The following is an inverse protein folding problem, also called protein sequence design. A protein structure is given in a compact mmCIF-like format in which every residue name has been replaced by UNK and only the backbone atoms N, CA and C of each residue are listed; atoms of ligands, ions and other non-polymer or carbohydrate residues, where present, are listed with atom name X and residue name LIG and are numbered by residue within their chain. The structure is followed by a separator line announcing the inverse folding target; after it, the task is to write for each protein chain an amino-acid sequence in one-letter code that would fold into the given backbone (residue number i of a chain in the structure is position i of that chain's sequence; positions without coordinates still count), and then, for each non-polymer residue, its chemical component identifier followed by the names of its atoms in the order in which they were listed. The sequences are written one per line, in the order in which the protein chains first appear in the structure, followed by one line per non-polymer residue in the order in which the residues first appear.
data_IF_221190389230
#
_entry.id   IF_221190389230
#
_cell.length_a   1.000
_cell.length_b   1.000
_cell.length_c   1.000
_cell.angle_alpha   90.00
_cell.angle_beta   90.00
_cell.angle_gamma   90.00
#
_symmetry.space_group_name_H-M   'P 1'
#
loop_
_entity.id
_entity.type
_entity.pdbx_description
1 polymer ?
#
# COMPACT_ATOMS: atom_id res chain seq x y z
N UNK A 1 -0.40 -13.30 -9.51
CA UNK A 1 1.26 -12.60 -9.30
C UNK A 1 0.57 -11.24 -9.06
N UNK A 2 0.72 -10.55 -8.08
CA UNK A 2 0.68 -9.09 -7.86
C UNK A 2 1.33 -8.06 -8.31
N UNK A 3 0.45 -7.18 -8.85
CA UNK A 3 1.33 -5.91 -9.84
C UNK A 3 1.73 -4.84 -8.61
N UNK A 4 3.36 -4.33 -9.05
CA UNK A 4 3.93 -3.30 -8.58
C UNK A 4 3.07 -2.43 -7.44
N UNK A 5 2.36 -2.26 -8.08
CA UNK A 5 0.78 -1.11 -7.72
C UNK A 5 0.13 -1.67 -6.48
N UNK A 6 -0.02 -2.91 -6.95
CA UNK A 6 -0.86 -3.73 -5.55
C UNK A 6 0.16 -3.83 -4.18
N UNK A 7 1.02 -4.59 -4.74
CA UNK A 7 2.49 -4.69 -3.91
C UNK A 7 2.39 -2.98 -2.75
N UNK A 8 2.83 -1.73 -3.90
CA UNK A 8 3.11 -0.69 -3.13
C UNK A 8 1.68 -0.31 -2.12
N UNK A 9 0.48 -0.39 -2.60
CA UNK A 9 -0.65 -0.46 -1.57
C UNK A 9 -0.59 -0.96 -0.64
N UNK A 10 -0.68 -2.38 -0.79
CA UNK A 10 0.07 -3.32 0.34
C UNK A 10 0.65 -2.92 1.44
N UNK A 11 1.88 -2.70 1.01
CA UNK A 11 2.87 -2.13 1.69
C UNK A 11 2.39 -1.35 2.82
N UNK A 12 2.13 -0.10 2.14
CA UNK A 12 1.41 1.53 2.56
C UNK A 12 0.50 1.06 3.47
N UNK A 13 -1.07 0.09 3.61
CA UNK A 13 -1.53 -0.35 4.61
C UNK A 13 -0.89 -1.31 5.47
N UNK A 14 -0.13 -1.74 5.43
CA UNK A 14 0.83 -2.91 6.24
C UNK A 14 2.01 -1.78 7.38
N UNK A 15 2.14 -0.98 7.23
CA UNK A 15 2.99 -0.16 8.11
C UNK A 15 2.41 1.07 9.42
N UNK A 16 2.98 1.14 10.01
CA UNK A 16 3.10 2.01 10.86
C UNK A 16 3.22 3.31 11.44
N UNK A 17 2.50 4.12 11.95
CA UNK A 17 0.83 4.15 11.09
C UNK A 17 0.51 4.04 9.75
N UNK A 18 -0.55 2.59 9.36
CA UNK A 18 -0.43 2.35 7.96
C UNK A 18 -1.60 3.38 7.40
N UNK A 19 -1.48 3.00 5.96
CA UNK A 19 -2.99 4.19 5.04
C UNK A 19 -3.71 3.27 5.02
N UNK A 20 -4.67 3.00 5.93
CA UNK A 20 -5.78 2.17 5.52
C UNK A 20 -7.16 2.52 4.93
N UNK A 21 -7.21 3.86 5.11
CA UNK A 21 -8.64 4.77 4.86
C UNK A 21 -8.41 4.62 2.78
N UNK A 22 -9.67 4.31 2.18
CA UNK A 22 -10.14 3.93 0.65
C UNK A 22 -9.66 5.49 0.74
N UNK A 23 -10.57 6.99 1.04
CA UNK A 23 -10.24 8.06 0.60
C UNK A 23 -8.81 8.58 0.42
N UNK A 24 -7.85 8.03 1.63
CA UNK A 24 -6.75 8.52 1.36
C UNK A 24 -5.82 7.76 0.54
N UNK A 25 -5.92 6.76 0.39
CA UNK A 25 -5.50 5.65 -0.64
C UNK A 25 -5.65 6.63 -1.84
N UNK A 26 -7.23 6.86 -2.39
CA UNK A 26 -7.42 7.20 -3.70
C UNK A 26 -7.00 8.89 -4.02
N UNK A 27 -6.79 9.27 -2.68
CA UNK A 27 -6.18 11.03 -2.87
C UNK A 27 -4.75 10.91 -2.95
N UNK A 28 -4.17 10.03 -2.36
CA UNK A 28 -2.51 9.66 -2.73
C UNK A 28 -2.03 9.67 -4.03
N UNK A 29 -2.90 8.25 -4.55
CA UNK A 29 -2.80 7.99 -6.01
C UNK A 29 -3.08 8.47 -6.68
N UNK A 30 -4.36 9.05 -6.72
CA UNK A 30 -4.98 10.12 -7.76
C UNK A 30 -3.93 11.40 -7.73
N UNK A 31 -3.46 11.76 -6.99
CA UNK A 31 -1.93 12.87 -6.69
C UNK A 31 -0.80 12.55 -7.22
N UNK A 32 -0.58 11.36 -7.80
CA UNK A 32 0.65 10.47 -8.43
C UNK A 32 0.57 10.29 -9.72
N UNK A 33 -0.80 9.97 -10.12
CA UNK A 33 -0.90 9.25 -11.17
C UNK A 33 -2.59 8.65 -11.54
N UNK A 34 -2.92 9.64 -11.90
CA UNK A 34 -4.33 10.27 -11.82
C UNK A 34 -4.75 9.52 -13.98
N UNK A 35 -5.97 8.77 -13.51
CA UNK A 35 -6.86 7.97 -12.57
C UNK A 35 -6.35 7.01 -11.89
N UNK A 36 -6.32 6.88 -10.76
CA UNK A 36 -5.76 5.86 -10.33
C UNK A 36 -6.34 4.45 -9.97
N UNK A 37 -7.88 4.81 -10.10
CA UNK A 37 -9.07 2.96 -10.14
C UNK A 37 -8.32 2.60 -8.68
N UNK A 38 -8.44 2.90 -7.25
CA UNK A 38 -7.43 2.40 -6.33
C UNK A 38 -8.75 0.97 -6.05
N UNK A 39 -9.71 0.79 -6.45
CA UNK A 39 -10.81 0.08 -5.93
C UNK A 39 -10.30 -1.80 -6.92
N UNK A 40 -10.37 -1.47 -7.90
CA UNK A 40 -9.61 -2.65 -8.82
C UNK A 40 -8.61 -3.46 -8.30
N UNK A 41 -7.62 -2.59 -7.30
CA UNK A 41 -6.72 -2.85 -7.46
C UNK A 41 -6.63 -3.35 -5.30
N UNK A 42 -7.94 -2.72 -4.68
CA UNK A 42 -7.85 -3.38 -3.63
C UNK A 42 -8.66 -4.91 -3.31
N UNK A 43 -9.90 -4.53 -4.62
CA UNK A 43 -10.64 -5.99 -4.84
C UNK A 43 -9.31 -6.74 -4.89
N UNK A 44 -8.15 -6.90 -5.29
CA UNK A 44 -7.80 -8.07 -5.87
C UNK A 44 -7.00 -8.29 -4.32
N UNK A 45 -6.81 -7.48 -3.76
CA UNK A 45 -5.72 -7.68 -2.22
C UNK A 45 -7.13 -8.44 -1.43
N UNK A 46 -8.10 -8.21 -1.54
CA UNK A 46 -8.68 -8.32 -0.68
C UNK A 46 -9.23 -10.12 -1.05
N UNK A 47 -10.05 -10.14 -2.21
CA UNK A 47 -9.97 -11.33 -2.83
C UNK A 47 -8.47 -12.70 -2.25
N UNK A 48 -7.22 -12.42 -2.58
CA UNK A 48 -6.26 -12.79 -2.00
C UNK A 48 -6.08 -13.23 -0.82
N UNK A 49 -6.68 -12.57 -0.13
CA UNK A 49 -6.74 -12.41 1.75
C UNK A 49 -5.44 -11.82 2.06
N UNK A 50 -4.98 -10.96 1.54
CA UNK A 50 -4.07 -10.14 1.94
C UNK A 50 -4.65 -9.07 2.99
N UNK A 51 -5.97 -8.47 2.56
CA UNK A 51 -6.13 -7.47 3.35
C UNK A 51 -7.76 -8.40 3.83
N UNK A 52 -8.20 -7.52 4.64
CA UNK A 52 -9.47 -7.39 5.12
C UNK A 52 -10.13 -5.80 5.36
N UNK A 53 -11.34 -5.73 4.85
CA UNK A 53 -12.13 -4.67 5.10
C UNK A 53 -12.53 -4.48 6.56
N UNK A 54 -12.53 -3.16 7.39
CA UNK A 54 -13.44 -3.46 8.78
C UNK A 54 -14.50 -2.76 8.80
N UNK A 55 -14.56 -1.56 8.08
CA UNK A 55 -16.22 -0.52 8.15
C UNK A 55 -16.57 -0.63 6.58
N UNK A 56 -17.57 -0.60 6.38
CA UNK A 56 -18.22 -0.32 5.11
C UNK A 56 -19.04 0.82 5.14
N UNK A 57 -18.97 1.79 4.26
CA UNK A 57 -19.91 2.84 3.65
C UNK A 57 -21.51 2.09 3.92
N UNK A 58 -22.36 3.28 3.53
CA UNK A 58 -24.01 2.57 3.14
C UNK A 58 -23.84 2.04 2.13
N UNK A 59 -23.06 2.33 1.02
CA UNK A 59 -23.01 1.36 -0.48
C UNK A 59 -22.29 0.12 -0.11
N UNK A 60 -21.97 -0.14 1.02
CA UNK A 60 -21.15 -1.23 1.06
C UNK A 60 -19.80 -1.72 0.74
N UNK A 61 -19.42 -0.45 0.56
CA UNK A 61 -17.49 -0.17 0.23
C UNK A 61 -16.78 -0.14 1.40
N UNK A 62 -15.80 -1.19 1.42
CA UNK A 62 -15.10 -0.89 2.46
C UNK A 62 -14.55 0.56 2.61
N UNK A 63 -14.45 1.09 3.58
CA UNK A 63 -13.97 1.93 4.18
C UNK A 63 -12.49 2.17 4.72
N UNK A 64 -11.89 1.43 5.69
CA UNK A 64 -11.08 1.10 5.83
C UNK A 64 -10.27 -0.57 6.19
N UNK A 65 -9.23 -0.66 5.81
CA UNK A 65 -8.58 -1.85 5.60
C UNK A 65 -7.33 -2.33 6.66
N UNK A 66 -7.29 -3.36 6.63
CA UNK A 66 -6.30 -3.87 7.62
C UNK A 66 -5.28 -4.92 6.69
N UNK A 67 -4.09 -5.16 6.79
CA UNK A 67 -3.31 -6.31 6.73
C UNK A 67 -3.69 -7.85 7.43
N UNK A 68 -3.58 -8.62 6.81
CA UNK A 68 -3.56 -9.86 7.10
C UNK A 68 -2.43 -10.58 7.43
N UNK A 69 -2.43 -11.72 8.16
CA UNK A 69 -1.24 -12.41 8.18
C UNK A 69 -0.58 -12.67 6.71
N UNK A 70 -1.52 -13.51 5.98
CA UNK A 70 -0.91 -14.22 4.79
C UNK A 70 -0.25 -12.50 3.94
N UNK A 71 -1.04 -11.54 4.16
CA UNK A 71 -0.52 -10.04 3.56
C UNK A 71 1.32 -10.01 3.97
N UNK A 72 0.88 -10.26 4.85
CA UNK A 72 2.50 -9.95 6.01
C UNK A 72 3.55 -10.99 5.51
N UNK A 73 3.20 -12.12 5.81
CA UNK A 73 4.28 -13.20 4.53
C UNK A 73 4.94 -12.64 3.35
N UNK A 74 3.24 -12.29 2.28
CA UNK A 74 3.53 -12.09 1.09
C UNK A 74 4.24 -11.05 0.77
N UNK A 75 4.22 -9.99 1.67
CA UNK A 75 5.58 -8.99 1.42
C UNK A 75 6.66 -8.97 2.46
N UNK A 76 6.62 -10.40 3.21
CA UNK A 76 8.30 -10.52 3.73
C UNK A 76 9.47 -11.29 2.87
N UNK A 77 8.50 -12.24 1.34
CA UNK A 77 9.19 -13.15 0.64
C UNK A 77 9.14 -12.33 -0.79
N UNK A 78 7.98 -11.10 -1.24
CA UNK A 78 7.99 -10.16 -1.81
C UNK A 78 8.26 -8.81 -2.71
N UNK A 79 8.29 -8.67 -1.04
CA UNK A 79 8.88 -6.83 -1.60
C UNK A 79 9.68 -6.39 -1.76
N UNK A 80 10.16 -5.51 -2.61
CA UNK A 80 11.34 -5.12 -2.85
C UNK A 80 11.66 -3.56 -3.12
N UNK A 81 12.05 -3.01 -2.36
CA UNK A 81 12.36 -1.42 -1.72
C UNK A 81 12.86 -0.77 -3.32
N UNK A 82 13.36 -1.51 -3.72
CA UNK A 82 14.20 -0.78 -5.25
C UNK A 82 13.35 -0.48 -6.20
N UNK A 83 12.72 -1.85 -6.42
CA UNK A 83 11.69 -2.52 -7.80
C UNK A 83 10.59 -1.19 -7.37
N UNK A 84 9.75 -1.00 -6.15
CA UNK A 84 8.43 -0.55 -5.93
C UNK A 84 9.14 1.26 -5.99
N UNK A 85 10.05 1.60 -5.54
CA UNK A 85 10.86 2.46 -5.78
C UNK A 85 11.09 3.64 -7.43
N UNK A 86 11.88 2.21 -8.41
CA UNK A 86 11.49 2.16 -9.27
C UNK A 86 10.17 2.44 -10.26
N UNK A 87 9.27 1.69 -9.61
CA UNK A 87 8.13 1.97 -10.16
C UNK A 87 7.26 3.08 -10.18
N UNK A 88 7.20 3.56 -8.73
CA UNK A 88 7.45 4.50 -8.53
C UNK A 88 7.67 6.01 -9.66
N UNK A 89 8.42 6.13 -9.70
CA UNK A 89 9.81 6.97 -10.58
C UNK A 89 8.42 7.06 -12.19
N UNK A 90 8.18 5.79 -12.47
CA UNK A 90 7.18 5.52 -13.87
C UNK A 90 5.83 6.82 -13.71
N UNK A 91 5.14 6.79 -12.22
CA UNK A 91 4.24 7.28 -12.62
C UNK A 91 4.25 9.02 -13.17
N UNK A 92 3.07 9.47 -13.48
CA UNK A 92 2.62 10.92 -13.69
C UNK A 92 3.47 12.12 -12.99
N UNK A 93 3.12 12.05 -11.43
CA UNK A 93 3.73 13.07 -10.70
C UNK A 93 4.06 11.75 -9.72
N UNK A 94 5.52 11.61 -9.99
CA UNK A 94 5.95 10.68 -9.14
C UNK A 94 6.32 11.17 -7.47
N UNK A 95 6.91 12.36 -7.23
CA UNK A 95 7.35 13.22 -6.21
C UNK A 95 7.20 13.18 -4.89
N UNK A 96 5.41 13.23 -4.94
CA UNK A 96 4.85 12.38 -3.31
C UNK A 96 4.98 11.07 -3.10
N UNK A 97 4.71 10.38 -3.88
CA UNK A 97 4.77 8.84 -3.68
C UNK A 97 6.24 8.28 -3.62
N UNK A 98 7.00 9.20 -3.94
CA UNK A 98 8.39 8.61 -3.92
C UNK A 98 9.01 9.45 -2.14
N UNK A 99 8.37 10.61 -1.98
CA UNK A 99 8.65 10.94 -0.60
C UNK A 99 7.97 10.13 0.53
N UNK A 100 6.43 9.81 0.37
CA UNK A 100 5.70 9.42 1.10
C UNK A 100 6.38 7.80 1.69
N UNK A 101 6.77 7.15 0.43
CA UNK A 101 7.06 5.63 0.36
C UNK A 101 8.51 5.51 1.11
N UNK A 102 9.57 6.65 0.94
CA UNK A 102 10.72 6.50 1.74
C UNK A 102 10.18 6.58 3.04
N UNK A 103 9.79 7.40 3.45
CA UNK A 103 9.40 7.58 4.49
C UNK A 103 8.94 6.41 5.40
N UNK A 104 7.98 5.24 4.86
CA UNK A 104 7.59 4.59 4.97
C UNK A 104 9.19 3.16 5.05
N UNK A 105 9.54 3.03 4.31
CA UNK A 105 11.18 2.03 4.16
C UNK A 105 11.84 2.59 5.42
N UNK A 106 12.25 3.92 5.54
CA UNK A 106 13.37 4.72 6.22
C UNK A 106 12.67 4.04 7.94
N UNK A 107 11.70 4.14 8.39
CA UNK A 107 11.02 3.94 9.91
C UNK A 107 11.00 2.42 9.75
N UNK A 108 10.94 1.49 8.88
CA UNK A 108 11.14 -0.02 8.92
C UNK A 108 12.74 -0.11 9.22
N UNK A 109 13.35 0.55 8.90
CA UNK A 109 14.83 0.44 8.71
C UNK A 109 15.13 0.29 9.79
N UNK A 110 14.98 1.73 10.44
CA UNK A 110 15.20 1.91 11.94
C UNK A 110 14.64 1.41 13.07
N UNK A 111 13.70 0.64 12.75
CA UNK A 111 12.99 -0.01 13.72
C UNK A 111 13.82 -1.32 13.86
N UNK A 112 14.35 -2.34 12.58
CA UNK A 112 15.10 -2.98 12.64
C UNK A 112 16.28 -3.10 13.35
N UNK A 113 17.34 -1.90 13.33
CA UNK A 113 18.58 -1.36 14.22
C UNK A 113 18.07 -0.98 15.35
N UNK A 114 16.80 -0.80 16.09
CA UNK A 114 16.49 -1.06 17.60
C UNK A 114 16.62 -1.73 18.60
N UNK A 115 16.31 -3.38 17.39
CA UNK A 115 16.37 -4.41 18.04
C UNK A 115 17.43 -5.60 17.99
N UNK A 116 18.07 -4.96 17.47
CA UNK A 116 19.82 -5.68 17.52
C UNK A 116 20.56 -4.99 17.95
#
# INVERSE_FOLDING_TARGET
MLTKKQILILFLISGNPGIRGIYTLMKFFDRADFPSDIMINLNVLVENNFIIGLEKFENSTDKNYMITKNGENFLSENFSSSEIIDYIKTMDDPTFMLELTKAYIDKIVDNTKREN
#
